data_IF_418103373066
#
_entry.id   IF_418103373066
#
_cell.length_a   1.000
_cell.length_b   1.000
_cell.length_c   1.000
_cell.angle_alpha   90.00
_cell.angle_beta   90.00
_cell.angle_gamma   90.00
#
_symmetry.space_group_name_H-M   'P 1'
#
loop_
_entity.id
_entity.type
_entity.pdbx_description
1 polymer ?
#
# COMPACT_ATOMS: atom_id res chain seq x y z
N UNK A 1 -44.27 -25.29 38.79
CA UNK A 1 -43.19 -25.23 37.69
C UNK A 1 -43.17 -23.47 36.85
N UNK A 2 -44.02 -23.18 36.69
CA UNK A 2 -44.06 -21.69 35.50
C UNK A 2 -43.59 -20.51 36.75
N UNK A 3 -43.94 -20.96 38.03
CA UNK A 3 -43.42 -19.12 38.71
C UNK A 3 -41.47 -19.20 39.13
N UNK A 4 -41.22 -20.65 38.92
CA UNK A 4 -39.54 -20.45 39.12
C UNK A 4 -38.98 -20.10 37.86
N UNK A 5 -39.55 -20.42 36.82
CA UNK A 5 -38.98 -19.94 35.37
C UNK A 5 -39.23 -18.23 34.82
N UNK A 6 -40.33 -17.92 35.14
CA UNK A 6 -40.91 -15.98 35.56
C UNK A 6 -39.38 -15.34 36.32
N UNK A 7 -38.98 -16.02 37.66
CA UNK A 7 -37.85 -15.88 38.38
C UNK A 7 -36.71 -15.69 38.22
N UNK A 8 -36.54 -16.60 37.58
CA UNK A 8 -35.31 -17.48 36.50
C UNK A 8 -34.83 -15.87 35.57
N UNK A 9 -35.90 -15.32 34.67
CA UNK A 9 -35.68 -14.78 33.82
C UNK A 9 -36.07 -13.47 33.99
N UNK A 10 -36.34 -13.18 35.28
CA UNK A 10 -36.36 -11.87 35.85
C UNK A 10 -34.66 -11.36 36.54
N UNK A 11 -33.93 -12.37 36.89
CA UNK A 11 -32.66 -12.70 37.57
C UNK A 11 -31.98 -12.52 36.12
N UNK A 12 -31.72 -13.45 34.87
CA UNK A 12 -31.38 -12.96 33.91
C UNK A 12 -31.48 -12.02 33.64
N UNK A 13 -32.18 -10.95 33.22
CA UNK A 13 -32.68 -9.25 32.58
C UNK A 13 -32.38 -8.77 33.94
N UNK A 14 -31.92 -8.78 35.18
CA UNK A 14 -30.92 -7.94 36.00
C UNK A 14 -29.87 -8.02 35.99
N UNK A 15 -29.23 -9.56 35.47
CA UNK A 15 -27.69 -9.62 34.82
C UNK A 15 -27.47 -8.72 34.17
N UNK A 16 -28.55 -8.72 32.78
CA UNK A 16 -28.11 -8.17 31.83
C UNK A 16 -28.15 -6.52 32.05
N UNK A 17 -28.97 -6.18 32.99
CA UNK A 17 -29.21 -5.24 33.21
C UNK A 17 -27.79 -4.33 34.14
N UNK A 18 -26.89 -4.60 35.08
CA UNK A 18 -26.04 -4.23 35.33
C UNK A 18 -24.87 -4.10 34.50
N UNK A 19 -24.79 -4.73 33.26
CA UNK A 19 -23.34 -4.30 32.33
C UNK A 19 -23.21 -3.21 31.75
N UNK A 20 -24.61 -2.35 31.88
CA UNK A 20 -24.31 -1.00 30.60
C UNK A 20 -24.63 -0.14 31.53
N UNK A 21 -23.81 0.59 32.64
CA UNK A 21 -23.88 1.73 33.06
C UNK A 21 -22.62 2.18 33.30
N UNK A 22 -21.41 1.92 32.28
CA UNK A 22 -20.37 2.87 32.30
C UNK A 22 -20.40 3.85 32.25
N UNK A 23 -20.75 5.08 33.53
CA UNK A 23 -20.28 6.49 33.55
C UNK A 23 -19.56 6.85 33.14
N UNK A 24 -19.71 7.45 31.65
CA UNK A 24 -18.38 8.59 31.10
C UNK A 24 -18.33 9.58 31.73
N UNK A 25 -17.47 9.53 32.59
CA UNK A 25 -16.89 10.47 33.58
C UNK A 25 -15.83 11.56 33.03
N UNK A 26 -16.32 12.27 31.92
CA UNK A 26 -15.17 13.45 31.01
C UNK A 26 -14.25 13.91 32.09
N UNK A 27 -13.14 13.67 32.27
CA UNK A 27 -12.24 15.14 32.66
C UNK A 27 -11.99 16.10 31.55
N UNK A 28 -12.78 17.33 32.66
CA UNK A 28 -12.50 18.51 32.12
C UNK A 28 -10.88 18.83 32.01
N UNK A 29 -10.17 19.35 31.36
CA UNK A 29 -8.64 20.11 30.90
C UNK A 29 -8.22 21.16 32.15
N UNK A 30 -7.32 21.18 32.81
CA UNK A 30 -7.23 21.82 33.99
C UNK A 30 -5.83 22.70 33.64
N UNK A 31 -5.56 23.72 33.41
CA UNK A 31 -4.48 24.40 32.74
C UNK A 31 -3.27 24.53 33.51
N UNK A 32 -2.35 24.37 32.95
CA UNK A 32 -0.99 24.84 33.26
C UNK A 32 -0.82 24.58 35.03
N UNK A 33 0.56 24.17 35.32
CA UNK A 33 1.60 23.86 36.23
C UNK A 33 1.22 23.04 37.38
N UNK A 34 0.42 21.72 37.43
CA UNK A 34 1.39 21.16 38.61
C UNK A 34 1.63 19.65 38.77
N UNK A 35 2.42 18.80 38.29
CA UNK A 35 2.33 17.36 38.77
C UNK A 35 1.54 16.69 40.41
N UNK A 36 0.63 16.27 39.35
CA UNK A 36 -0.21 15.37 40.50
C UNK A 36 0.03 13.89 39.43
N UNK A 37 0.49 13.07 40.07
CA UNK A 37 0.14 11.19 39.62
C UNK A 37 -0.90 11.11 39.86
N UNK A 38 -2.02 10.83 39.40
CA UNK A 38 -3.03 9.80 39.21
C UNK A 38 -3.74 9.50 38.20
N UNK A 39 -3.37 9.31 36.71
CA UNK A 39 -4.45 9.29 36.18
C UNK A 39 -3.81 7.57 35.37
N UNK A 40 -3.66 6.80 36.58
CA UNK A 40 -3.81 5.23 35.96
C UNK A 40 -5.28 4.89 35.40
N UNK A 41 -5.74 5.46 34.37
CA UNK A 41 -6.54 5.26 33.46
C UNK A 41 -6.07 4.41 32.66
N UNK A 42 -6.22 3.11 33.18
CA UNK A 42 -6.27 1.56 32.21
C UNK A 42 -7.41 1.26 31.61
N UNK A 43 -7.77 1.99 30.61
CA UNK A 43 -9.18 2.11 30.17
C UNK A 43 -8.26 1.20 28.92
N UNK A 44 -9.09 -0.26 29.09
CA UNK A 44 -9.32 -1.05 27.51
C UNK A 44 -9.07 -0.42 26.45
N UNK A 45 -8.46 0.72 25.95
CA UNK A 45 -7.74 0.75 24.80
C UNK A 45 -6.84 -0.75 23.66
N UNK A 46 -7.38 -0.78 22.93
CA UNK A 46 -7.20 -1.41 21.64
C UNK A 46 -5.24 -1.16 21.56
N UNK A 47 -4.48 -2.15 22.30
CA UNK A 47 -3.18 -1.66 21.38
C UNK A 47 -3.25 -1.80 19.81
N UNK A 48 -4.07 -2.54 19.15
CA UNK A 48 -3.90 -1.86 17.40
C UNK A 48 -3.19 -0.62 16.97
N UNK A 49 -2.35 -0.24 16.52
CA UNK A 49 -1.86 1.21 15.98
C UNK A 49 -1.53 0.64 14.15
N UNK A 50 -2.24 1.80 14.12
CA UNK A 50 -2.63 1.55 12.28
C UNK A 50 -1.55 2.71 11.12
N UNK A 51 -0.74 2.29 10.64
CA UNK A 51 -0.07 3.04 9.62
C UNK A 51 -0.83 2.42 8.81
N UNK A 52 -0.95 4.14 7.92
CA UNK A 52 -1.89 4.13 6.40
C UNK A 52 -0.85 5.19 5.71
N UNK A 53 -0.69 5.17 4.68
CA UNK A 53 0.05 6.06 3.74
C UNK A 53 -0.63 6.60 1.60
N UNK A 54 0.05 7.49 1.48
CA UNK A 54 0.14 7.35 0.46
C UNK A 54 1.01 7.96 -0.69
N UNK A 55 0.76 7.78 -2.18
CA UNK A 55 2.06 8.20 -2.95
C UNK A 55 1.90 9.24 -3.67
N UNK A 56 2.94 10.10 -4.06
CA UNK A 56 2.77 11.28 -5.05
C UNK A 56 1.71 11.05 -6.47
N UNK A 57 0.78 11.66 -6.89
CA UNK A 57 -0.24 11.51 -7.61
C UNK A 57 0.22 11.12 -9.01
N UNK A 58 1.34 11.34 -9.28
CA UNK A 58 2.12 11.03 -10.61
C UNK A 58 2.48 9.91 -10.81
N UNK A 59 2.98 9.03 -9.44
CA UNK A 59 3.02 7.60 -9.60
C UNK A 59 2.41 6.60 -9.47
N UNK A 60 3.04 5.91 -10.57
CA UNK A 60 2.44 4.38 -11.31
C UNK A 60 2.10 3.46 -10.29
N UNK A 61 1.22 2.35 -11.06
CA UNK A 61 0.85 0.98 -10.01
C UNK A 61 2.28 0.53 -9.54
N UNK A 62 3.15 0.24 -10.27
CA UNK A 62 4.56 -0.49 -10.10
C UNK A 62 5.29 0.23 -8.87
N UNK A 63 5.39 1.26 -9.21
CA UNK A 63 6.17 1.71 -8.10
C UNK A 63 5.47 2.07 -6.71
N UNK A 64 4.47 2.42 -6.38
CA UNK A 64 3.17 2.06 -5.65
C UNK A 64 3.56 0.89 -4.94
N UNK A 65 3.92 -0.69 -5.84
CA UNK A 65 4.21 -1.43 -5.12
C UNK A 65 5.09 -1.47 -4.52
N UNK A 66 6.49 -0.96 -5.35
CA UNK A 66 8.01 -1.01 -4.36
C UNK A 66 7.38 -0.37 -2.89
N UNK A 67 7.10 0.88 -3.00
CA UNK A 67 6.42 1.39 -1.67
C UNK A 67 6.35 0.80 -0.57
N UNK A 68 4.89 0.28 -0.77
CA UNK A 68 4.54 -1.25 -0.08
C UNK A 68 5.55 -1.95 0.31
N UNK A 69 6.38 -2.31 -0.26
CA UNK A 69 7.48 -3.49 -0.06
C UNK A 69 8.39 -2.83 1.41
N UNK A 70 8.76 -1.35 1.25
CA UNK A 70 9.51 -0.39 1.73
C UNK A 70 8.67 -0.70 3.68
N UNK A 71 7.23 0.07 3.19
CA UNK A 71 6.40 -0.02 4.41
C UNK A 71 6.43 -1.43 5.01
N UNK A 72 6.06 -2.70 4.29
CA UNK A 72 5.93 -4.06 4.61
C UNK A 72 7.09 -4.24 5.47
N UNK A 73 8.42 -4.07 5.10
CA UNK A 73 9.51 -4.42 5.96
C UNK A 73 10.10 -3.81 6.86
N UNK A 74 8.88 -2.27 7.21
CA UNK A 74 8.99 -1.42 8.45
C UNK A 74 8.22 -1.85 9.10
N UNK A 75 7.34 -2.39 8.49
CA UNK A 75 6.13 -3.12 10.00
C UNK A 75 6.52 -4.20 10.53
N UNK A 76 7.15 -4.83 9.30
CA UNK A 76 7.88 -6.10 10.34
C UNK A 76 8.78 -5.99 11.40
N UNK A 77 9.88 -5.14 11.59
CA UNK A 77 10.36 -4.24 12.06
C UNK A 77 10.06 -3.94 13.57
N UNK A 78 8.74 -2.77 13.20
CA UNK A 78 8.52 -2.53 14.51
C UNK A 78 7.42 -3.30 15.24
N UNK A 79 7.11 -4.46 14.78
CA UNK A 79 6.68 -5.63 15.31
C UNK A 79 7.65 -6.06 16.18
N UNK A 80 8.48 -6.43 15.65
CA UNK A 80 9.85 -7.11 16.51
C UNK A 80 10.22 -6.26 17.38
N UNK A 81 9.94 -4.76 17.42
CA UNK A 81 11.08 -4.02 18.34
C UNK A 81 10.00 -3.00 19.44
N UNK A 82 8.63 -3.35 18.92
CA UNK A 82 7.60 -2.77 19.48
C UNK A 82 6.01 -3.71 20.21
N UNK A 83 6.83 -4.35 20.86
CA UNK A 83 5.91 -5.91 20.73
C UNK A 83 4.55 -5.60 21.69
N UNK A 84 4.45 -4.27 22.76
CA UNK A 84 3.31 -3.59 23.51
C UNK A 84 2.13 -3.45 22.40
N UNK A 85 2.30 -3.21 21.31
CA UNK A 85 1.46 -2.58 20.39
C UNK A 85 1.36 -3.51 19.12
N UNK A 86 0.08 -3.70 18.58
CA UNK A 86 -0.41 -4.55 17.64
C UNK A 86 -0.47 -3.33 16.27
N UNK A 87 0.78 -3.67 15.83
CA UNK A 87 0.57 -2.75 14.55
C UNK A 87 0.18 -3.68 13.28
N UNK A 88 -0.51 -2.28 12.47
CA UNK A 88 -1.73 -2.84 11.09
C UNK A 88 -1.28 -2.54 10.03
N UNK A 89 -0.87 -2.44 8.93
CA UNK A 89 -0.68 -1.76 7.73
C UNK A 89 -2.11 -1.71 7.38
N UNK A 90 -2.47 -0.27 7.07
CA UNK A 90 -3.58 -0.16 5.98
C UNK A 90 -3.46 0.00 4.24
N UNK A 91 -3.90 -0.67 3.80
CA UNK A 91 -3.59 -1.02 2.21
C UNK A 91 -4.35 0.29 1.65
N UNK A 92 -3.56 1.28 1.11
CA UNK A 92 -4.07 2.17 0.35
C UNK A 92 -5.16 1.96 -0.34
N UNK A 93 -6.30 2.22 -0.72
CA UNK A 93 -7.19 1.78 -1.92
C UNK A 93 -6.25 1.87 -3.57
N UNK A 94 -6.70 1.65 -4.93
CA UNK A 94 -6.20 2.39 -6.02
C UNK A 94 -7.48 2.77 -6.49
N UNK A 95 -6.54 4.12 -7.10
CA UNK A 95 -7.57 4.77 -7.82
C UNK A 95 -6.82 6.00 -8.38
N UNK A 96 -7.34 6.06 -9.48
CA UNK A 96 -6.90 7.40 -10.04
C UNK A 96 -5.15 7.70 -10.70
N UNK A 97 -4.89 6.54 -11.04
CA UNK A 97 -3.55 6.40 -11.81
C UNK A 97 -3.19 7.08 -12.55
N UNK A 98 -2.48 8.15 -12.98
CA UNK A 98 -2.10 8.39 -14.28
C UNK A 98 -1.69 7.73 -15.56
N UNK A 99 -1.37 6.19 -15.41
CA UNK A 99 -1.19 5.79 -16.74
C UNK A 99 -2.73 4.67 -16.82
N UNK A 100 -3.61 4.59 -15.86
CA UNK A 100 -5.17 3.84 -15.91
C UNK A 100 -5.88 5.07 -17.11
N UNK A 101 -5.86 4.49 -17.84
CA UNK A 101 -6.56 4.82 -19.13
C UNK A 101 -7.61 4.27 -20.05
N UNK A 102 -8.13 3.40 -19.19
CA UNK A 102 -9.48 2.85 -19.60
C UNK A 102 -10.55 3.24 -19.29
N UNK A 103 -11.29 3.96 -20.89
CA UNK A 103 -12.41 4.53 -20.29
C UNK A 103 -14.03 3.93 -20.63
N UNK A 104 -13.63 2.59 -20.83
CA UNK A 104 -14.70 2.08 -21.31
C UNK A 104 -15.08 1.16 -19.71
N UNK A 105 -14.65 0.96 -18.86
CA UNK A 105 -14.56 0.64 -17.68
C UNK A 105 -15.14 0.90 -16.20
N UNK A 106 -15.93 1.95 -16.33
CA UNK A 106 -16.12 3.14 -15.62
C UNK A 106 -15.43 4.06 -14.87
N UNK A 107 -15.50 4.54 -13.59
CA UNK A 107 -14.80 5.15 -12.46
C UNK A 107 -14.27 4.33 -12.26
N UNK A 108 -12.57 4.57 -11.63
CA UNK A 108 -11.90 3.34 -10.80
C UNK A 108 -11.50 4.37 -9.71
N UNK A 109 -11.98 4.39 -8.90
CA UNK A 109 -11.91 4.76 -7.93
C UNK A 109 -12.15 3.94 -6.21
N UNK A 110 -11.06 4.23 -5.62
CA UNK A 110 -11.42 3.51 -4.66
C UNK A 110 -11.13 1.48 -4.21
N UNK A 111 -10.51 0.80 -5.45
CA UNK A 111 -10.27 -0.05 -5.25
C UNK A 111 -10.07 -0.64 -4.45
N UNK A 112 -10.11 -1.80 -4.09
CA UNK A 112 -9.70 -2.83 -2.75
C UNK A 112 -8.22 -3.49 -3.63
N UNK A 113 -7.58 -3.91 -3.18
CA UNK A 113 -5.96 -4.43 -2.94
C UNK A 113 -6.34 -5.87 -3.39
N UNK A 114 -7.34 -6.54 -3.15
CA UNK A 114 -8.13 -8.07 -3.53
C UNK A 114 -8.42 -8.20 -4.34
N UNK A 115 -8.57 -7.09 -5.48
CA UNK A 115 -8.80 -7.42 -6.84
C UNK A 115 -7.62 -7.15 -7.90
N UNK A 116 -6.54 -6.94 -7.15
CA UNK A 116 -4.81 -7.08 -7.33
C UNK A 116 -3.76 -8.54 -6.48
N UNK A 117 -4.25 -8.42 -5.77
CA UNK A 117 -3.55 -9.08 -5.19
C UNK A 117 -4.19 -9.96 -4.28
N UNK A 118 -3.69 -11.19 -3.96
CA UNK A 118 -4.40 -12.40 -3.02
C UNK A 118 -3.47 -11.82 -1.45
N UNK A 119 -4.61 -11.21 -0.41
CA UNK A 119 -4.15 -10.27 0.46
C UNK A 119 -4.10 -11.43 1.59
N UNK A 120 -4.53 -12.74 1.36
CA UNK A 120 -4.05 -13.74 2.65
C UNK A 120 -2.24 -14.09 2.22
N UNK A 121 -2.35 -13.82 0.93
CA UNK A 121 -0.72 -13.95 1.01
C UNK A 121 -0.02 -12.67 1.21
N UNK A 122 -0.29 -11.69 1.44
CA UNK A 122 0.41 -10.31 1.93
C UNK A 122 0.15 -10.64 3.72
N UNK A 123 -1.17 -11.11 4.39
CA UNK A 123 -0.95 -11.49 5.60
C UNK A 123 -0.22 -12.45 6.33
N UNK A 124 0.27 -13.40 6.03
CA UNK A 124 1.48 -14.08 6.09
C UNK A 124 2.80 -13.36 6.23
N UNK A 125 2.95 -12.18 5.56
CA UNK A 125 3.82 -11.58 5.81
C UNK A 125 4.06 -10.53 6.64
N UNK A 126 3.16 -10.12 7.06
CA UNK A 126 2.48 -8.82 7.73
C UNK A 126 0.94 -8.72 8.13
N UNK A 127 0.59 -8.17 9.15
CA UNK A 127 -0.97 -7.95 9.45
C UNK A 127 -1.34 -6.75 8.72
N UNK A 128 -2.06 -7.08 7.65
CA UNK A 128 -2.17 -5.55 6.19
C UNK A 128 -4.19 -6.10 6.53
N UNK A 129 -4.30 -4.94 6.45
CA UNK A 129 -6.38 -4.79 6.44
C UNK A 129 -6.77 -3.61 5.27
N UNK A 130 -7.40 -4.15 4.48
CA UNK A 130 -7.88 -3.03 3.41
C UNK A 130 -8.68 -1.74 4.08
N UNK A 131 -8.52 -0.79 3.62
CA UNK A 131 -9.01 0.47 3.97
C UNK A 131 -10.64 0.27 4.54
N UNK A 132 -11.72 -0.47 3.57
CA UNK A 132 -12.85 -0.63 4.12
C UNK A 132 -13.21 -1.54 5.05
N UNK A 133 -11.84 -2.33 5.48
CA UNK A 133 -11.97 -2.97 7.06
C UNK A 133 -11.69 -1.64 7.99
N UNK A 134 -10.58 -1.16 7.94
CA UNK A 134 -10.44 -0.52 8.92
C UNK A 134 -11.63 0.87 8.96
N UNK A 135 -12.33 1.10 8.31
CA UNK A 135 -13.19 2.01 8.40
C UNK A 135 -14.39 1.00 9.36
N UNK A 136 -14.35 -0.15 9.25
CA UNK A 136 -15.33 -0.50 10.36
C UNK A 136 -15.05 -1.13 11.80
N UNK A 137 -13.37 -1.41 11.81
CA UNK A 137 -12.89 -1.43 13.27
C UNK A 137 -12.24 -0.34 13.92
N UNK A 138 -12.02 0.89 13.11
CA UNK A 138 -11.47 2.20 13.84
C UNK A 138 -12.55 2.86 14.09
N UNK A 139 -12.09 3.65 15.71
CA UNK A 139 -13.43 4.39 15.88
C UNK A 139 -13.60 5.36 15.24
N UNK A 140 -15.33 5.57 14.79
CA UNK A 140 -15.92 6.99 13.86
C UNK A 140 -17.05 7.60 14.85
N UNK A 141 -16.66 8.57 14.44
CA UNK A 141 -17.74 9.60 15.15
C UNK A 141 -19.03 10.41 14.04
N UNK A 142 -20.22 10.19 14.04
CA UNK A 142 -20.86 11.00 13.39
C UNK A 142 -20.70 10.14 11.53
N UNK A 143 -20.17 8.69 11.55
CA UNK A 143 -20.01 8.39 10.87
C UNK A 143 -18.38 9.07 10.03
N UNK A 144 -17.87 9.58 10.72
CA UNK A 144 -16.74 10.17 10.03
C UNK A 144 -15.25 9.35 10.76
N UNK A 145 -14.19 9.46 10.08
CA UNK A 145 -13.18 8.67 10.50
C UNK A 145 -11.95 9.92 10.75
N UNK A 146 -11.81 10.15 12.08
CA UNK A 146 -10.72 11.25 12.35
C UNK A 146 -9.07 10.71 12.71
N UNK A 147 -7.93 10.48 11.61
CA UNK A 147 -6.89 9.82 11.58
C UNK A 147 -6.46 11.10 12.75
N UNK A 148 -5.51 10.78 13.76
CA UNK A 148 -4.77 11.03 14.52
C UNK A 148 -3.70 12.20 14.61
N UNK A 149 -3.51 11.67 13.20
CA UNK A 149 -2.10 12.81 12.74
C UNK A 149 -1.37 12.03 11.07
N UNK A 150 -1.65 13.38 10.52
CA UNK A 150 -0.82 12.92 8.99
C UNK A 150 0.30 13.65 8.94
N UNK A 151 1.73 12.58 8.39
CA UNK A 151 2.68 13.31 8.19
C UNK A 151 3.03 13.38 6.70
N UNK A 152 3.17 14.61 6.11
CA UNK A 152 3.44 15.27 4.79
C UNK A 152 5.05 14.84 4.58
N UNK A 153 5.51 14.21 4.00
CA UNK A 153 6.62 13.71 3.59
C UNK A 153 7.28 14.98 2.86
N UNK A 154 8.17 15.54 2.65
CA UNK A 154 9.05 16.17 2.07
C UNK A 154 10.47 16.43 1.81
N UNK A 155 11.24 16.80 0.34
CA UNK A 155 12.50 16.36 0.13
C UNK A 155 13.13 17.16 0.80
N UNK A 156 14.58 17.26 1.07
CA UNK A 156 15.40 18.14 1.56
C UNK A 156 16.06 18.56 0.75
N UNK A 157 15.65 19.74 0.14
CA UNK A 157 16.37 20.68 -1.05
C UNK A 157 17.96 20.91 -0.92
N UNK A 158 18.30 21.25 0.66
CA UNK A 158 19.66 21.38 0.28
C UNK A 158 20.68 20.59 0.27
N UNK A 159 20.37 19.03 0.50
CA UNK A 159 20.80 18.07 0.34
C UNK A 159 20.76 18.16 -1.46
N UNK A 160 19.91 18.08 -1.93
CA UNK A 160 20.35 17.87 -3.84
C UNK A 160 21.44 19.34 -4.36
N UNK A 161 21.02 20.81 -3.21
CA UNK A 161 22.25 21.53 -3.58
C UNK A 161 23.19 21.78 -3.56
N UNK A 162 23.64 20.42 -2.19
CA UNK A 162 25.00 20.47 -1.82
C UNK A 162 25.88 18.98 -1.88
N UNK A 163 24.90 18.41 -2.43
CA UNK A 163 25.38 16.42 -2.28
C UNK A 163 25.89 15.64 -0.90
N UNK A 164 25.36 16.50 0.19
CA UNK A 164 25.85 16.05 1.10
C UNK A 164 24.32 15.20 1.85
N UNK A 165 24.65 13.93 1.73
CA UNK A 165 23.82 12.85 2.25
C UNK A 165 24.24 12.63 3.63
N UNK A 166 22.81 13.36 4.37
CA UNK A 166 22.44 13.18 5.87
C UNK A 166 21.16 13.19 6.35
N UNK A 167 21.03 12.03 6.69
CA UNK A 167 19.33 12.08 7.83
C UNK A 167 18.99 12.31 8.33
N UNK A 168 17.81 13.10 8.14
CA UNK A 168 16.72 14.07 8.28
C UNK A 168 15.51 13.30 8.11
N UNK A 169 14.93 14.14 9.25
CA UNK A 169 13.72 14.02 9.85
C UNK A 169 13.24 15.07 10.33
N UNK A 170 12.76 15.99 10.36
CA UNK A 170 12.74 17.47 10.93
C UNK A 170 11.11 18.12 10.37
N UNK A 171 10.18 17.89 11.47
CA UNK A 171 8.86 18.63 11.47
C UNK A 171 9.11 20.32 11.11
N UNK A 172 8.64 20.34 10.36
CA UNK A 172 8.13 22.00 9.84
C UNK A 172 6.73 22.61 9.94
N UNK A 173 6.93 23.90 9.54
CA UNK A 173 5.33 24.18 9.23
C UNK A 173 4.97 24.19 7.70
N UNK A 174 4.16 23.17 7.68
CA UNK A 174 3.65 22.95 6.39
C UNK A 174 3.29 24.41 5.32
N UNK A 175 3.76 24.67 4.05
CA UNK A 175 4.00 25.73 3.41
C UNK A 175 1.91 25.66 3.24
N UNK A 176 1.46 26.99 2.73
CA UNK A 176 -0.06 26.75 2.24
C UNK A 176 0.12 26.58 0.62
N UNK A 177 0.96 26.25 0.16
CA UNK A 177 1.35 26.05 -1.62
C UNK A 177 0.53 24.45 -1.50
N UNK A 178 1.72 23.40 0.01
CA UNK A 178 1.66 21.99 -0.31
C UNK A 178 0.52 21.31 0.72
N UNK A 179 -0.90 22.07 0.68
CA UNK A 179 -1.77 21.99 1.67
C UNK A 179 -2.94 21.23 0.50
N UNK A 180 -2.57 20.25 0.29
CA UNK A 180 -3.81 19.10 0.03
C UNK A 180 -4.82 18.79 0.81
N UNK A 181 -4.04 19.25 2.21
CA UNK A 181 -5.12 19.02 3.03
C UNK A 181 -5.41 20.78 4.31
N UNK A 182 -6.73 20.73 4.08
CA UNK A 182 -7.15 22.16 4.53
C UNK A 182 -8.04 22.13 5.82
N UNK A 183 -7.32 23.11 6.72
CA UNK A 183 -7.95 23.00 7.93
C UNK A 183 -9.54 23.70 8.16
N UNK A 184 -10.41 22.85 8.59
CA UNK A 184 -12.05 23.16 8.61
C UNK A 184 -12.06 24.05 9.56
N UNK A 185 -13.00 25.29 10.33
CA UNK A 185 -13.10 25.62 11.27
C UNK A 185 -13.49 24.83 12.63
N UNK A 186 -13.89 23.79 12.65
CA UNK A 186 -14.43 22.62 13.57
C UNK A 186 -12.56 22.01 13.93
N UNK A 187 -11.57 23.06 13.38
CA UNK A 187 -9.79 22.66 13.52
C UNK A 187 -9.28 20.93 13.53
N UNK A 188 -10.63 20.79 12.83
CA UNK A 188 -9.95 19.34 11.24
C UNK A 188 -9.64 19.45 10.43
N UNK A 189 -8.74 18.49 9.48
CA UNK A 189 -8.40 18.58 8.09
C UNK A 189 -8.86 17.56 7.46
N UNK A 190 -9.89 18.13 6.29
CA UNK A 190 -10.00 18.00 5.28
C UNK A 190 -8.82 17.69 3.99
N UNK A 191 -9.16 16.38 3.28
CA UNK A 191 -7.75 16.22 1.58
C UNK A 191 -8.60 15.06 1.35
N UNK A 192 -7.90 14.38 -0.01
CA UNK A 192 -8.11 13.60 -0.48
C UNK A 192 -8.77 12.60 0.06
N UNK A 193 -7.95 12.15 0.80
CA UNK A 193 -7.94 10.34 1.29
C UNK A 193 -8.52 9.53 0.55
N UNK A 194 -7.60 9.61 -0.49
CA UNK A 194 -8.11 8.14 -1.64
C UNK A 194 -9.84 8.54 -2.16
N UNK A 195 -10.17 9.46 -2.08
CA UNK A 195 -11.62 9.79 -2.49
C UNK A 195 -12.46 9.61 -1.46
N UNK A 196 -12.15 9.20 0.02
CA UNK A 196 -13.01 8.95 1.04
C UNK A 196 -13.41 10.76 1.73
N UNK A 197 -14.79 10.66 1.45
CA UNK A 197 -15.07 12.08 2.19
C UNK A 197 -15.26 12.05 3.56
N UNK A 198 -15.62 10.55 4.18
CA UNK A 198 -15.71 10.78 5.73
C UNK A 198 -14.46 10.01 6.68
N UNK A 199 -13.11 10.30 5.64
CA UNK A 199 -12.09 10.35 6.32
C UNK A 199 -11.15 12.00 6.52
N UNK A 200 -10.87 12.02 7.38
CA UNK A 200 -10.64 13.48 8.00
C UNK A 200 -9.32 13.07 9.40
N UNK A 201 -8.73 14.13 9.42
CA UNK A 201 -7.14 14.05 10.56
C UNK A 201 -7.32 15.11 11.85
N UNK A 202 -7.22 14.68 12.61
CA UNK A 202 -7.33 15.58 13.88
C UNK A 202 -5.74 16.78 13.90
N UNK A 203 -4.14 16.33 12.85
CA UNK A 203 -3.45 16.97 12.72
C UNK A 203 -2.66 16.81 11.57
N UNK A 204 -2.08 18.14 11.10
CA UNK A 204 -1.59 17.43 10.06
C UNK A 204 -0.15 18.07 10.42
N UNK A 205 1.32 17.42 9.92
CA UNK A 205 2.75 17.86 9.70
C UNK A 205 3.28 17.56 8.55
N UNK A 206 4.47 18.58 8.44
CA UNK A 206 4.98 18.53 7.44
C UNK A 206 6.59 18.48 7.91
N UNK A 207 7.24 17.09 7.05
CA UNK A 207 8.63 16.76 7.71
C UNK A 207 9.76 16.74 6.08
N UNK A 208 10.58 17.32 6.79
CA UNK A 208 11.42 17.39 5.27
C UNK A 208 12.68 16.02 5.92
N UNK A 209 12.67 14.83 5.24
CA UNK A 209 12.58 13.91 5.16
C UNK A 209 13.97 13.31 4.05
N UNK A 210 15.27 12.88 4.77
CA UNK A 210 15.50 11.89 3.94
C UNK A 210 16.37 10.66 4.27
N UNK A 211 16.36 9.87 3.90
CA UNK A 211 16.95 8.37 4.98
C UNK A 211 16.23 7.42 4.59
N UNK A 212 16.60 6.06 5.63
CA UNK A 212 15.55 5.16 5.17
C UNK A 212 14.59 5.09 6.12
N UNK A 213 13.61 4.49 5.67
CA UNK A 213 11.91 4.24 6.07
C UNK A 213 12.15 3.84 7.94
N UNK A 214 12.89 3.27 8.23
CA UNK A 214 13.07 3.34 9.71
C UNK A 214 13.06 4.18 10.12
N UNK A 215 14.07 5.82 9.79
CA UNK A 215 13.91 6.56 10.43
C UNK A 215 12.78 7.17 10.68
N UNK A 216 11.36 7.18 10.46
CA UNK A 216 10.01 7.44 10.35
C UNK A 216 9.78 7.01 11.87
N UNK A 217 10.31 5.98 12.26
CA UNK A 217 9.69 4.95 13.48
C UNK A 217 9.83 6.56 14.79
N UNK A 218 10.40 7.44 14.58
CA UNK A 218 10.17 8.66 15.63
C UNK A 218 9.04 9.76 15.31
N UNK A 219 8.39 9.46 14.31
CA UNK A 219 6.92 9.76 14.04
C UNK A 219 5.94 9.17 14.79
N UNK A 220 5.50 7.89 14.83
CA UNK A 220 4.74 7.29 15.01
C UNK A 220 4.15 7.34 16.09
N UNK A 221 5.16 7.96 17.31
CA UNK A 221 4.75 7.98 19.37
C UNK A 221 3.82 6.90 19.11
N UNK A 222 3.50 5.50 19.40
CA UNK A 222 2.33 5.00 19.56
C UNK A 222 1.84 5.05 20.76
N UNK A 223 2.74 5.66 21.94
CA UNK A 223 1.41 6.06 23.23
C UNK A 223 0.62 7.33 23.06
N UNK A 224 0.64 8.32 21.87
CA UNK A 224 -0.22 9.27 21.51
C UNK A 224 -1.25 8.63 20.47
N UNK A 225 -0.38 8.36 19.44
CA UNK A 225 -1.54 8.30 18.58
C UNK A 225 -1.42 6.53 18.24
N UNK A 226 -2.68 6.64 17.79
CA UNK A 226 -3.53 5.19 16.95
C UNK A 226 -3.17 5.00 15.38
N UNK A 227 -3.45 5.74 14.38
CA UNK A 227 -3.70 6.39 13.55
C UNK A 227 -2.70 7.60 12.85
N UNK A 228 -1.78 6.86 11.95
CA UNK A 228 -0.46 7.41 11.93
C UNK A 228 -0.54 7.80 10.10
N UNK A 229 -1.11 8.39 9.35
CA UNK A 229 -0.93 8.65 7.75
C UNK A 229 0.29 9.02 7.43
N UNK A 230 1.10 8.66 6.47
CA UNK A 230 2.57 9.29 5.85
C UNK A 230 2.03 8.97 4.28
N UNK A 231 2.07 10.60 3.66
CA UNK A 231 2.00 11.34 2.21
C UNK A 231 3.05 11.57 1.86
N UNK A 232 3.33 11.33 0.75
CA UNK A 232 4.82 11.24 -0.07
C UNK A 232 5.56 10.19 0.52
N UNK A 233 4.94 8.45 0.56
CA UNK A 233 5.79 7.94 1.47
C UNK A 233 6.58 7.50 0.10
N UNK A 234 6.68 7.57 -1.09
CA UNK A 234 8.01 7.41 -2.15
C UNK A 234 8.93 7.73 -1.69
N UNK A 235 9.24 8.83 -0.84
CA UNK A 235 10.04 9.74 -0.15
C UNK A 235 11.30 8.94 0.64
N UNK A 236 10.66 7.98 1.50
CA UNK A 236 11.68 7.01 2.10
C UNK A 236 12.18 6.07 1.51
N UNK A 237 13.73 5.88 1.87
CA UNK A 237 14.44 4.63 0.82
C UNK A 237 13.87 2.97 1.57
N UNK A 238 14.23 2.08 1.20
CA UNK A 238 14.30 0.77 1.82
C UNK A 238 15.34 0.91 2.79
N UNK A 239 15.14 0.32 3.95
CA UNK A 239 16.34 0.18 4.78
C UNK A 239 17.36 -0.90 4.38
N UNK A 240 16.97 -2.05 3.41
CA UNK A 240 17.48 -3.56 3.11
C UNK A 240 17.29 -3.69 1.68
N UNK A 241 17.34 -2.83 0.95
CA UNK A 241 17.22 -3.31 -0.47
C UNK A 241 17.67 -4.79 -1.02
N UNK A 242 16.98 -5.60 -1.72
CA UNK A 242 17.41 -6.82 -1.96
C UNK A 242 17.94 -7.87 -0.94
N UNK A 243 17.45 -7.59 0.16
CA UNK A 243 17.97 -8.74 0.88
C UNK A 243 16.72 -10.00 1.56
N UNK A 244 16.64 -10.62 2.09
CA UNK A 244 15.73 -11.76 2.43
C UNK A 244 14.34 -11.01 2.79
N UNK A 245 14.50 -10.13 3.85
CA UNK A 245 12.97 -9.32 4.26
C UNK A 245 12.38 -8.49 3.03
N UNK A 246 13.36 -8.15 2.51
CA UNK A 246 12.67 -7.50 0.77
C UNK A 246 12.55 -8.43 -0.23
N UNK A 247 12.88 -9.56 -0.18
CA UNK A 247 12.50 -10.35 -0.89
C UNK A 247 11.45 -11.07 -0.35
N UNK A 248 11.16 -11.28 0.80
CA UNK A 248 9.80 -12.10 1.65
C UNK A 248 8.55 -11.41 1.35
N UNK A 249 8.81 -10.08 1.41
CA UNK A 249 7.74 -8.97 0.97
C UNK A 249 7.29 -9.01 0.17
N UNK A 250 8.08 -8.63 -1.23
CA UNK A 250 8.13 -9.01 -2.61
C UNK A 250 7.13 -10.60 -3.18
N UNK A 251 7.55 -11.83 -2.50
CA UNK A 251 7.20 -12.50 -2.48
C UNK A 251 5.64 -12.61 -1.83
N UNK A 252 5.27 -11.96 -1.09
CA UNK A 252 4.14 -12.32 -0.52
C UNK A 252 2.93 -11.48 -1.02
N UNK A 253 3.22 -10.59 -2.62
CA UNK A 253 2.72 -9.76 -3.12
C UNK A 253 2.23 -10.98 -4.16
N UNK A 254 1.12 -11.95 -4.01
CA UNK A 254 1.04 -12.60 -4.72
C UNK A 254 -0.21 -11.87 -5.65
N UNK A 255 -0.20 -12.30 -6.94
CA UNK A 255 -2.02 -11.36 -7.60
C UNK A 255 -2.60 -12.49 -6.88
N UNK A 256 -4.45 -12.15 -7.48
CA UNK A 256 -5.22 -12.76 -7.57
C UNK A 256 -6.12 -13.72 -8.25
N UNK A 257 -6.20 -14.88 -7.76
CA UNK A 257 -6.26 -15.86 -8.58
C UNK A 257 -6.98 -15.71 -9.61
N UNK A 258 -7.72 -15.04 -10.11
CA UNK A 258 -8.71 -15.34 -11.41
C UNK A 258 -7.99 -14.36 -11.91
N UNK A 259 -6.93 -13.52 -11.74
CA UNK A 259 -5.76 -12.59 -12.50
C UNK A 259 -4.98 -13.82 -13.05
N UNK A 260 -4.43 -14.77 -12.00
CA UNK A 260 -3.33 -16.11 -12.87
C UNK A 260 -4.52 -16.86 -13.49
N UNK A 261 -5.84 -16.77 -13.63
CA UNK A 261 -6.75 -18.06 -14.27
C UNK A 261 -6.58 -17.49 -15.69
N UNK A 262 -6.75 -15.93 -15.69
CA UNK A 262 -6.82 -15.44 -16.94
C UNK A 262 -5.54 -15.69 -17.82
N UNK A 263 -4.82 -15.20 -17.19
CA UNK A 263 -3.30 -15.73 -18.06
C UNK A 263 -2.94 -16.89 -18.05
N UNK A 264 -3.30 -17.63 -17.16
CA UNK A 264 -3.09 -19.59 -18.16
C UNK A 264 -3.81 -19.87 -19.09
N UNK A 265 -5.16 -19.50 -18.88
CA UNK A 265 -5.59 -19.42 -20.29
C UNK A 265 -5.46 -19.10 -21.52
N UNK A 266 -4.73 -17.74 -21.31
CA UNK A 266 -4.02 -16.72 -22.12
C UNK A 266 -2.64 -17.53 -22.94
N UNK A 267 -1.94 -18.07 -21.95
CA UNK A 267 -0.83 -18.71 -22.03
C UNK A 267 -1.29 -20.30 -23.02
N UNK A 268 -2.01 -21.25 -22.84
CA UNK A 268 -2.77 -22.21 -22.41
C UNK A 268 -3.29 -22.49 -24.59
N UNK A 269 -4.35 -20.83 -24.58
CA UNK A 269 -4.80 -21.23 -26.11
C UNK A 269 -3.89 -20.22 -27.10
N UNK A 270 -2.71 -19.69 -26.74
CA UNK A 270 -1.92 -18.70 -27.94
C UNK A 270 -0.65 -19.35 -28.06
N UNK A 271 -0.12 -19.86 -26.69
CA UNK A 271 1.75 -20.23 -26.98
C UNK A 271 1.64 -21.94 -26.21
N UNK A 272 0.50 -22.45 -26.29
CA UNK A 272 0.92 -24.20 -26.00
C UNK A 272 1.45 -24.04 -24.73
N UNK A 273 1.33 -23.10 -23.59
CA UNK A 273 2.36 -23.24 -22.53
C UNK A 273 1.34 -23.41 -21.11
N UNK A 274 2.15 -24.31 -20.23
CA UNK A 274 1.32 -24.39 -18.71
C UNK A 274 2.55 -24.53 -17.74
N UNK A 275 2.23 -24.33 -16.90
CA UNK A 275 3.00 -24.27 -15.39
C UNK A 275 3.54 -25.66 -15.41
N UNK A 276 3.27 -26.63 -15.86
CA UNK A 276 3.89 -28.46 -15.54
C UNK A 276 4.66 -27.95 -17.35
N UNK A 277 4.44 -28.12 -18.22
CA UNK A 277 4.94 -27.84 -19.21
C UNK A 277 6.35 -27.13 -19.13
N UNK A 278 6.00 -25.93 -18.38
CA UNK A 278 7.28 -24.64 -18.34
C UNK A 278 8.37 -24.75 -17.74
N UNK A 279 7.94 -25.54 -16.58
CA UNK A 279 8.47 -26.24 -15.20
C UNK A 279 8.47 -24.55 -14.31
N UNK A 280 7.37 -24.41 -14.23
CA UNK A 280 7.15 -22.82 -13.37
C UNK A 280 6.16 -22.90 -12.55
N UNK A 281 5.86 -23.72 -12.28
CA UNK A 281 4.88 -24.20 -10.84
C UNK A 281 5.16 -23.70 -9.46
N UNK A 282 4.13 -22.84 -8.83
CA UNK A 282 4.87 -22.49 -7.62
C UNK A 282 3.96 -22.90 -6.28
N UNK A 283 4.75 -23.23 -5.34
CA UNK A 283 3.54 -23.31 -4.00
C UNK A 283 2.53 -22.32 -3.73
N UNK A 284 1.53 -22.82 -3.52
CA UNK A 284 0.26 -21.67 -3.32
C UNK A 284 0.76 -21.59 -1.55
N UNK A 285 1.41 -21.51 -0.87
CA UNK A 285 1.67 -20.91 0.07
C UNK A 285 3.43 -20.59 -0.41
N UNK A 286 3.36 -19.22 -0.45
CA UNK A 286 4.40 -18.48 -0.96
C UNK A 286 5.60 -18.92 0.18
N UNK A 287 5.47 -18.71 1.26
CA UNK A 287 6.31 -18.77 2.55
C UNK A 287 7.09 -19.93 1.98
N UNK A 288 6.48 -21.27 0.98
CA UNK A 288 7.48 -22.40 1.11
C UNK A 288 8.51 -22.66 -0.39
N UNK A 289 8.43 -21.51 -0.99
CA UNK A 289 8.78 -21.34 -1.94
C UNK A 289 11.10 -21.83 -1.54
N UNK A 290 10.88 -22.26 -2.67
CA UNK A 290 12.97 -22.64 -2.16
C UNK A 290 13.29 -22.07 -3.70
N UNK A 291 14.54 -21.97 -3.60
CA UNK A 291 15.55 -21.61 -4.54
C UNK A 291 15.70 -22.23 -5.58
N UNK A 292 15.40 -21.59 -7.11
CA UNK A 292 15.91 -22.65 -8.20
C UNK A 292 16.11 -21.94 -9.56
N UNK A 293 16.56 -22.64 -10.34
CA UNK A 293 17.02 -22.00 -11.90
C UNK A 293 16.43 -22.96 -12.98
N UNK A 294 15.86 -24.13 -12.65
CA UNK A 294 15.45 -24.79 -13.39
C UNK A 294 14.35 -25.11 -14.36
N UNK A 295 13.37 -23.23 -14.35
CA UNK A 295 12.65 -23.46 -14.76
C UNK A 295 12.75 -22.58 -16.26
N UNK A 296 12.11 -23.45 -17.54
CA UNK A 296 12.36 -23.20 -18.79
C UNK A 296 11.64 -22.35 -19.57
N UNK A 297 10.37 -22.13 -19.12
CA UNK A 297 9.16 -21.13 -19.82
C UNK A 297 8.44 -21.57 -20.60
N UNK A 298 7.67 -21.07 -20.95
CA UNK A 298 6.68 -21.70 -22.52
C UNK A 298 7.59 -21.15 -23.51
N UNK A 299 7.11 -22.08 -24.82
CA UNK A 299 7.60 -21.60 -26.22
C UNK A 299 7.42 -20.32 -26.78
N UNK A 300 7.67 -18.98 -26.19
CA UNK A 300 7.24 -18.03 -26.36
C UNK A 300 8.32 -16.92 -25.84
N UNK A 301 8.68 -15.47 -26.80
CA UNK A 301 9.50 -14.16 -26.00
C UNK A 301 8.84 -13.49 -25.97
N UNK A 302 9.11 -13.06 -24.74
CA UNK A 302 7.67 -12.42 -24.36
C UNK A 302 8.69 -10.55 -24.11
N UNK A 303 7.81 -9.23 -24.08
CA UNK A 303 8.78 -8.42 -24.31
C UNK A 303 7.94 -6.91 -23.82
N UNK A 304 8.55 -6.47 -22.87
CA UNK A 304 8.06 -5.42 -22.42
C UNK A 304 8.56 -3.95 -22.57
N UNK A 305 7.45 -3.64 -23.68
CA UNK A 305 7.70 -1.90 -24.76
C UNK A 305 7.23 -1.20 -23.63
N UNK A 306 7.82 -0.37 -22.75
CA UNK A 306 7.27 0.86 -22.37
C UNK A 306 7.96 2.20 -23.65
N UNK A 307 6.46 2.99 -23.84
CA UNK A 307 6.90 3.98 -24.94
C UNK A 307 6.45 5.57 -24.25
N UNK A 308 4.92 5.07 -24.02
CA UNK A 308 4.46 6.61 -23.84
C UNK A 308 5.06 8.23 -23.33
N UNK A 309 5.10 8.36 -22.00
CA UNK A 309 6.14 9.09 -21.44
C UNK A 309 7.71 8.81 -21.44
N UNK A 310 7.82 8.05 -21.55
CA UNK A 310 8.92 7.82 -22.00
C UNK A 310 9.86 7.67 -22.99
N UNK A 311 9.05 8.30 -24.24
CA UNK A 311 9.56 9.02 -25.52
C UNK A 311 9.60 10.31 -25.28
N UNK A 312 9.14 11.01 -24.22
CA UNK A 312 8.94 12.53 -23.86
C UNK A 312 10.39 12.28 -22.63
N UNK A 313 10.10 11.50 -21.96
CA UNK A 313 11.32 11.92 -20.69
C UNK A 313 13.24 10.76 -21.17
N UNK A 314 12.88 10.17 -21.93
CA UNK A 314 13.58 8.92 -21.92
C UNK A 314 13.90 9.05 -23.33
N UNK A 315 13.90 9.45 -24.44
CA UNK A 315 14.23 9.33 -25.79
C UNK A 315 15.05 8.72 -26.31
N UNK A 316 16.32 8.98 -25.74
CA UNK A 316 17.45 8.42 -26.02
C UNK A 316 17.71 7.29 -25.72
N UNK A 317 17.31 6.59 -24.31
CA UNK A 317 17.37 5.48 -24.40
C UNK A 317 16.30 4.66 -24.43
N UNK A 318 15.31 5.10 -25.43
CA UNK A 318 14.19 3.73 -25.50
C UNK A 318 13.99 3.91 -27.02
N UNK A 319 14.35 2.10 -27.55
CA UNK A 319 14.54 2.07 -28.92
C UNK A 319 13.37 2.47 -30.11
N UNK A 320 13.54 3.23 -31.11
CA UNK A 320 12.62 3.58 -32.24
C UNK A 320 11.88 1.96 -32.69
N UNK A 321 10.46 1.98 -32.53
CA UNK A 321 9.74 0.74 -33.38
C UNK A 321 10.56 -0.26 -34.43
N UNK A 322 11.51 0.82 -35.32
CA UNK A 322 11.84 -0.14 -36.41
C UNK A 322 13.18 -0.91 -35.02
N UNK A 323 13.97 -0.45 -34.63
CA UNK A 323 14.64 -0.96 -33.88
C UNK A 323 14.46 -2.26 -33.19
N UNK A 324 13.23 -1.91 -32.36
CA UNK A 324 12.86 -3.20 -31.54
C UNK A 324 12.73 -4.44 -32.22
N UNK A 325 11.81 -4.02 -33.25
CA UNK A 325 11.18 -4.86 -34.57
C UNK A 325 12.21 -5.93 -34.10
N UNK A 326 13.55 -5.18 -35.26
CA UNK A 326 14.83 -5.85 -35.64
C UNK A 326 15.48 -6.55 -34.42
N UNK A 327 15.63 -6.38 -33.15
CA UNK A 327 15.97 -6.50 -32.30
C UNK A 327 15.13 -7.75 -31.62
N UNK A 328 14.22 -7.88 -31.66
CA UNK A 328 13.02 -9.26 -30.99
C UNK A 328 13.33 -10.25 -32.83
N UNK A 329 12.94 -9.75 -33.59
CA UNK A 329 13.41 -10.70 -34.44
C UNK A 329 14.50 -11.47 -34.58
N UNK A 330 15.53 -10.84 -34.60
CA UNK A 330 16.66 -11.78 -34.11
C UNK A 330 16.84 -12.55 -33.20
N UNK A 331 16.14 -12.42 -31.86
CA UNK A 331 16.16 -13.06 -30.83
C UNK A 331 14.99 -13.77 -30.53
N UNK A 332 13.76 -13.67 -31.65
CA UNK A 332 13.21 -15.06 -31.89
C UNK A 332 14.04 -16.04 -32.87
N UNK A 333 14.48 -15.69 -34.12
CA UNK A 333 15.36 -16.26 -34.62
C UNK A 333 16.28 -17.38 -34.05
N UNK A 334 17.20 -16.32 -33.24
CA UNK A 334 18.58 -17.25 -31.72
C UNK A 334 17.59 -17.93 -31.38
N UNK A 335 16.99 -17.73 -30.25
CA UNK A 335 16.15 -18.25 -29.73
C UNK A 335 15.27 -20.10 -30.09
N UNK A 336 15.07 -20.17 -31.58
CA UNK A 336 14.29 -21.08 -32.45
C UNK A 336 12.76 -20.49 -31.88
N UNK A 337 12.14 -19.25 -31.18
CA UNK A 337 11.09 -19.22 -31.06
C UNK A 337 10.32 -18.54 -32.11
N UNK A 338 8.94 -19.43 -32.14
CA UNK A 338 7.92 -18.90 -33.40
C UNK A 338 6.92 -17.78 -32.60
N UNK A 339 6.69 -17.51 -31.52
CA UNK A 339 5.99 -16.92 -30.50
C UNK A 339 6.29 -15.68 -29.97
N UNK A 340 5.63 -14.39 -30.29
CA UNK A 340 5.80 -13.00 -29.42
C UNK A 340 4.80 -12.49 -28.57
N UNK A 341 4.58 -12.10 -26.92
CA UNK A 341 4.16 -11.39 -26.41
C UNK A 341 4.58 -10.35 -25.98
N UNK A 342 3.74 -9.15 -26.37
CA UNK A 342 4.06 -7.92 -26.07
C UNK A 342 3.31 -7.18 -25.37
N UNK A 343 3.96 -6.73 -23.87
CA UNK A 343 2.90 -5.86 -23.10
C UNK A 343 3.60 -4.56 -23.23
N UNK A 344 2.72 -3.75 -24.25
CA UNK A 344 2.95 -2.11 -24.09
C UNK A 344 1.88 -0.88 -23.85
N UNK A 345 2.23 -0.14 -23.71
CA UNK A 345 1.53 1.10 -23.17
C UNK A 345 0.81 1.45 -24.62
N UNK A 346 1.99 1.61 -25.91
CA UNK A 346 1.80 2.14 -27.22
C UNK A 346 0.55 2.23 -27.63
N UNK A 347 0.23 3.55 -28.31
CA UNK A 347 -0.73 3.79 -28.80
C UNK A 347 -1.30 2.63 -29.69
N UNK A 348 -2.43 2.47 -30.46
CA UNK A 348 -2.92 1.58 -31.49
C UNK A 348 -2.02 1.88 -32.86
N UNK A 349 -1.94 2.81 -33.02
CA UNK A 349 -0.78 3.10 -34.36
C UNK A 349 0.48 2.77 -34.11
N UNK A 350 1.07 2.99 -33.31
CA UNK A 350 2.31 2.22 -32.38
C UNK A 350 2.33 0.63 -32.48
N UNK A 351 0.77 -0.03 -31.99
CA UNK A 351 1.24 -1.38 -32.15
C UNK A 351 0.68 -1.96 -33.71
N UNK A 352 0.37 -1.15 -34.51
CA UNK A 352 0.22 -1.51 -35.70
C UNK A 352 1.63 -1.43 -36.51
N UNK A 353 2.31 -0.65 -36.18
CA UNK A 353 3.50 -0.31 -36.90
C UNK A 353 4.30 -1.57 -36.23
N UNK A 354 4.57 -2.18 -34.99
CA UNK A 354 5.17 -2.97 -34.62
C UNK A 354 5.08 -4.70 -35.99
N UNK A 355 3.22 -3.98 -35.60
CA UNK A 355 3.52 -5.67 -36.25
C UNK A 355 3.61 -5.95 -38.03
N UNK A 356 3.50 -4.34 -38.39
CA UNK A 356 3.58 -4.19 -39.50
C UNK A 356 5.23 -4.60 -39.95
N UNK A 357 6.08 -4.44 -39.04
CA UNK A 357 7.68 -5.04 -39.09
C UNK A 357 7.47 -6.74 -39.17
N UNK A 358 6.27 -7.13 -39.37
CA UNK A 358 6.33 -8.84 -39.16
C UNK A 358 7.07 -9.74 -38.18
N UNK A 359 6.93 -8.84 -36.87
CA UNK A 359 7.51 -10.08 -35.92
C UNK A 359 6.63 -10.51 -35.32
#
# INVERSE_FOLDING_TARGET
>A
MLLFLRIWYFILLLINFTQIIVANKFCDKSDEYEETDKCNIQLRYSQNRYILYDVNSPEGFNLRRDVFIRIAVFIKILIKQETEFKWKLVLPPWGNLYHWRSKNIGFQTQLPWNLFFDILSLQKYIPVIETYQFLQEYPSENNQTHLDVVYILQNDEEMFKTGIFEDKNKIIKCNDKSLQFHKMKSEKYVGHFWGYNNITSKAVKCVIFHGMISNLKQNLKPNIYRSVMFDHMEIALHDFYGTKEYWKARRSMRYNSELYDIANEFRKSFFNSSNKYDKTERPDDWTKEKNRRNAIGGPYLSVHLRRRDFLVGHSSTVPTIKSAAFQLKNKLHELQLKFLFVATDATQKGKLSLKFYNV
#
